data_IF_149250273092
#
_entry.id   IF_149250273092
#
_cell.length_a   1.000
_cell.length_b   1.000
_cell.length_c   1.000
_cell.angle_alpha   90.00
_cell.angle_beta   90.00
_cell.angle_gamma   90.00
#
_symmetry.space_group_name_H-M   'P 1'
#
loop_
_entity.id
_entity.type
_entity.pdbx_description
1 polymer ?
#
# COMPACT_ATOMS: atom_id res chain seq x y z
N UNK A 1 32.67 9.50 9.99
CA UNK A 1 33.52 8.14 9.14
C UNK A 1 33.89 8.60 7.65
N UNK A 2 35.46 8.35 7.44
CA UNK A 2 35.59 8.68 6.15
C UNK A 2 34.81 7.90 5.04
N UNK A 3 34.43 8.79 3.76
CA UNK A 3 33.91 7.79 2.97
C UNK A 3 34.66 7.18 1.99
N UNK A 4 34.98 5.90 2.81
CA UNK A 4 35.32 4.76 1.89
C UNK A 4 34.60 4.02 0.78
N UNK A 5 34.56 5.06 -0.23
CA UNK A 5 33.70 4.47 -1.37
C UNK A 5 34.94 3.89 -2.43
N UNK A 6 34.57 2.91 -2.70
CA UNK A 6 35.43 2.17 -3.90
C UNK A 6 35.45 2.57 -5.34
N UNK A 7 36.08 3.77 -5.22
CA UNK A 7 36.19 4.02 -7.05
C UNK A 7 37.10 3.53 -7.79
N UNK A 8 36.79 3.53 -9.39
CA UNK A 8 37.41 2.68 -10.46
C UNK A 8 39.34 2.82 -9.63
N UNK A 9 39.89 3.96 -9.55
CA UNK A 9 41.25 4.04 -9.29
C UNK A 9 41.66 3.49 -8.17
N UNK A 10 40.86 3.51 -6.85
CA UNK A 10 41.22 2.77 -5.56
C UNK A 10 41.15 1.31 -5.67
N UNK A 11 40.49 0.70 -7.06
CA UNK A 11 40.41 -0.92 -7.56
C UNK A 11 41.67 -0.95 -8.26
N UNK A 12 42.35 -0.32 -8.92
CA UNK A 12 43.42 -0.20 -9.98
C UNK A 12 44.71 -0.50 -8.61
N UNK A 13 45.02 -1.63 -8.12
CA UNK A 13 46.20 -2.15 -7.29
C UNK A 13 47.55 -2.10 -7.91
N UNK A 14 47.29 -2.60 -9.00
CA UNK A 14 48.60 -2.96 -9.35
C UNK A 14 49.31 -1.87 -10.52
N UNK A 15 50.33 -1.18 -10.57
CA UNK A 15 50.95 -0.40 -11.43
C UNK A 15 52.39 -0.74 -12.28
N UNK A 16 52.32 -1.70 -12.22
CA UNK A 16 53.80 -2.17 -12.93
C UNK A 16 54.99 -2.22 -11.70
N UNK A 17 56.47 -2.97 -12.63
CA UNK A 17 56.87 -3.23 -11.70
C UNK A 17 58.63 -2.27 -12.00
N UNK A 18 58.66 -1.30 -11.44
CA UNK A 18 59.70 -0.40 -11.33
C UNK A 18 61.31 -1.09 -11.71
N UNK A 19 61.33 -2.24 -10.67
CA UNK A 19 62.69 -2.81 -10.06
C UNK A 19 62.41 -3.85 -10.28
N UNK A 20 62.33 -5.21 -10.63
CA UNK A 20 62.68 -6.91 -10.44
C UNK A 20 63.12 -6.98 -11.77
N UNK A 21 64.45 -7.50 -11.16
CA UNK A 21 65.23 -8.31 -11.94
C UNK A 21 65.25 -9.90 -11.99
N UNK A 22 65.59 -10.63 -12.62
CA UNK A 22 65.31 -12.58 -13.23
C UNK A 22 64.05 -12.57 -13.70
N UNK A 23 64.34 -12.96 -15.07
CA UNK A 23 63.18 -12.89 -15.99
C UNK A 23 61.89 -14.14 -16.49
N UNK A 24 61.60 -14.58 -15.12
CA UNK A 24 60.20 -15.65 -15.12
C UNK A 24 59.34 -15.47 -13.86
N UNK A 25 59.65 -14.73 -12.72
CA UNK A 25 59.00 -14.30 -11.94
C UNK A 25 58.16 -13.01 -11.91
N UNK A 26 59.13 -12.20 -12.50
CA UNK A 26 59.20 -10.85 -12.51
C UNK A 26 57.63 -10.89 -13.77
N UNK A 27 57.91 -11.34 -14.94
CA UNK A 27 56.35 -11.64 -16.07
C UNK A 27 55.44 -12.44 -15.12
N UNK A 28 55.53 -13.10 -14.24
CA UNK A 28 54.58 -13.97 -13.76
C UNK A 28 53.67 -13.30 -12.91
N UNK A 29 54.26 -12.31 -12.31
CA UNK A 29 53.76 -11.23 -10.84
C UNK A 29 53.00 -9.93 -12.03
N UNK A 30 53.46 -10.02 -13.04
CA UNK A 30 53.02 -8.84 -13.73
C UNK A 30 51.59 -9.15 -14.68
N UNK A 31 51.55 -10.70 -14.99
CA UNK A 31 50.00 -11.47 -15.67
C UNK A 31 49.19 -11.62 -14.22
N UNK A 32 50.02 -11.75 -13.03
CA UNK A 32 48.77 -11.71 -11.83
C UNK A 32 48.52 -10.07 -11.88
N UNK A 33 49.21 -9.10 -11.84
CA UNK A 33 48.81 -7.76 -11.55
C UNK A 33 47.86 -7.06 -12.04
N UNK A 34 47.54 -7.42 -13.54
CA UNK A 34 47.21 -7.27 -15.04
C UNK A 34 45.48 -8.17 -14.36
N UNK A 35 45.52 -9.18 -14.40
CA UNK A 35 44.47 -10.11 -14.19
C UNK A 35 43.73 -9.79 -13.16
N UNK A 36 44.37 -9.28 -12.01
CA UNK A 36 43.93 -8.25 -10.32
C UNK A 36 43.44 -6.80 -11.09
N UNK A 37 44.01 -6.20 -11.34
CA UNK A 37 43.04 -5.21 -12.23
C UNK A 37 41.77 -5.51 -12.73
N UNK A 38 41.73 -6.53 -13.97
CA UNK A 38 40.72 -6.40 -14.38
C UNK A 38 39.70 -6.93 -13.73
N UNK A 39 40.34 -7.82 -13.03
CA UNK A 39 39.37 -8.55 -12.08
C UNK A 39 38.30 -7.50 -11.12
N UNK A 40 39.03 -6.47 -10.57
CA UNK A 40 38.38 -5.38 -10.18
C UNK A 40 37.91 -4.62 -10.79
N UNK A 41 38.26 -4.02 -11.72
CA UNK A 41 37.44 -3.31 -13.06
C UNK A 41 35.99 -3.94 -13.16
N UNK A 42 35.79 -5.34 -13.12
CA UNK A 42 34.31 -5.93 -13.40
C UNK A 42 33.59 -6.37 -12.10
N UNK A 43 34.19 -6.32 -10.61
CA UNK A 43 34.09 -5.85 -9.69
C UNK A 43 33.18 -4.71 -9.41
N UNK A 44 34.08 -3.60 -9.42
CA UNK A 44 33.35 -2.05 -9.93
C UNK A 44 32.40 -1.84 -10.29
N UNK A 45 31.98 -2.30 -11.56
CA UNK A 45 31.28 -2.05 -12.60
C UNK A 45 30.11 -3.17 -11.90
N UNK A 46 29.93 -4.08 -11.41
CA UNK A 46 28.82 -4.97 -11.16
C UNK A 46 28.27 -4.33 -9.52
N UNK A 47 29.21 -3.76 -8.59
CA UNK A 47 28.96 -3.10 -7.50
C UNK A 47 28.18 -1.69 -7.82
N UNK A 48 28.74 -0.96 -8.57
CA UNK A 48 27.78 0.68 -9.59
C UNK A 48 26.53 -0.17 -10.10
N UNK A 49 26.62 -1.04 -10.72
CA UNK A 49 25.16 -1.45 -11.24
C UNK A 49 24.28 -2.19 -9.92
N UNK A 50 24.69 -2.76 -8.95
CA UNK A 50 24.39 -2.89 -7.72
C UNK A 50 23.66 -1.61 -7.21
N UNK A 51 24.35 -0.69 -6.92
CA UNK A 51 24.13 0.93 -6.59
C UNK A 51 22.92 1.13 -6.65
N UNK A 52 22.94 1.07 -8.19
CA UNK A 52 21.66 1.73 -9.56
C UNK A 52 20.57 0.92 -8.90
N UNK A 53 20.74 -0.11 -8.70
CA UNK A 53 19.39 -1.29 -8.73
C UNK A 53 18.66 -0.76 -7.64
N UNK A 54 19.89 -0.66 -6.38
CA UNK A 54 18.90 -0.90 -5.00
C UNK A 54 18.54 1.45 -4.63
N UNK A 55 18.94 2.03 -5.42
CA UNK A 55 18.61 3.55 -5.05
C UNK A 55 17.24 3.51 -6.13
N UNK A 56 16.64 2.07 -7.34
CA UNK A 56 15.53 2.75 -8.03
C UNK A 56 15.15 1.53 -7.20
N UNK A 57 15.05 0.99 -6.32
CA UNK A 57 14.09 -0.06 -5.64
C UNK A 57 14.06 0.75 -4.05
N UNK A 58 14.79 1.28 -3.18
CA UNK A 58 14.24 2.22 -2.59
C UNK A 58 13.65 3.75 -2.96
N UNK A 59 13.48 4.06 -4.19
CA UNK A 59 12.63 4.88 -5.07
C UNK A 59 10.96 4.92 -5.07
N UNK A 60 11.41 3.68 -5.49
CA UNK A 60 9.70 2.36 -5.72
C UNK A 60 9.41 2.11 -4.01
N UNK A 61 10.27 1.86 -2.98
CA UNK A 61 9.58 1.41 -1.85
C UNK A 61 9.32 2.76 -1.13
N UNK A 62 9.18 4.14 -1.11
CA UNK A 62 8.81 5.26 -0.91
C UNK A 62 7.65 5.70 -1.51
N UNK A 63 7.70 5.95 -3.33
CA UNK A 63 6.51 5.87 -3.86
C UNK A 63 4.90 4.38 -3.37
N UNK A 64 5.88 3.09 -3.15
CA UNK A 64 4.86 2.34 -2.45
C UNK A 64 4.06 2.67 -1.09
N UNK A 65 4.74 3.14 -0.43
CA UNK A 65 4.25 3.67 1.56
C UNK A 65 3.35 4.80 0.96
N UNK A 66 3.83 5.86 -0.01
CA UNK A 66 2.87 6.80 -0.13
C UNK A 66 1.23 6.75 -0.64
N UNK A 67 1.35 5.98 -1.91
CA UNK A 67 0.44 5.08 -2.12
C UNK A 67 -0.60 4.49 -1.06
N UNK A 68 0.10 3.30 -0.22
CA UNK A 68 -0.76 2.77 0.59
C UNK A 68 -1.06 3.62 1.73
N UNK A 69 -0.40 4.44 2.10
CA UNK A 69 -0.88 5.84 2.68
C UNK A 69 -2.45 6.41 2.15
N UNK A 70 -2.52 6.45 1.02
CA UNK A 70 -3.71 7.02 0.25
C UNK A 70 -5.00 6.25 0.10
N UNK A 71 -4.19 4.50 -0.18
CA UNK A 71 -5.32 3.76 -0.11
C UNK A 71 -5.95 3.78 1.62
N UNK A 72 -5.36 3.40 2.40
CA UNK A 72 -5.61 3.36 4.24
C UNK A 72 -6.20 4.96 4.07
N UNK A 73 -6.60 5.72 4.00
CA UNK A 73 -7.22 7.08 3.84
C UNK A 73 -8.49 7.03 3.17
N UNK A 74 -8.41 6.26 1.91
CA UNK A 74 -9.90 5.95 0.87
C UNK A 74 -10.77 5.46 1.80
N UNK A 75 -10.02 3.44 2.03
CA UNK A 75 -10.79 2.84 2.92
C UNK A 75 -11.03 3.53 4.40
N UNK A 76 -10.43 3.83 4.68
CA UNK A 76 -10.94 4.89 5.97
C UNK A 76 -12.68 5.96 5.19
N UNK A 77 -12.55 6.02 4.78
CA UNK A 77 -13.57 6.97 3.84
C UNK A 77 -14.51 6.06 3.76
N UNK A 78 -14.75 5.41 3.05
CA UNK A 78 -15.60 3.92 2.56
C UNK A 78 -15.99 3.34 4.01
N UNK A 79 -15.39 3.35 4.74
CA UNK A 79 -16.15 2.80 5.65
C UNK A 79 -16.90 3.45 6.76
N UNK A 80 -16.42 4.78 6.80
CA UNK A 80 -17.38 6.18 7.28
C UNK A 80 -18.52 6.00 6.65
N UNK A 81 -18.70 5.91 5.19
CA UNK A 81 -19.82 6.21 4.44
C UNK A 81 -20.71 4.52 4.15
N UNK A 82 -20.18 3.58 4.59
CA UNK A 82 -20.68 2.31 4.93
C UNK A 82 -21.27 3.03 6.00
N UNK A 83 -21.08 2.98 6.84
CA UNK A 83 -21.31 3.08 8.36
C UNK A 83 -22.57 3.97 8.72
N UNK A 84 -22.51 4.93 7.76
CA UNK A 84 -23.57 6.06 7.78
C UNK A 84 -24.59 5.29 6.89
N UNK A 85 -24.49 4.65 5.55
CA UNK A 85 -25.57 4.02 4.97
C UNK A 85 -26.31 3.32 5.69
N UNK A 86 -25.42 2.09 6.80
CA UNK A 86 -26.17 1.17 7.20
C UNK A 86 -27.02 1.92 8.87
N UNK A 87 -26.62 3.02 9.21
CA UNK A 87 -27.38 3.44 9.80
C UNK A 87 -28.83 4.23 9.72
N UNK A 88 -28.57 4.22 8.24
CA UNK A 88 -29.88 5.14 8.12
C UNK A 88 -30.59 4.00 7.26
N UNK A 89 -30.46 3.07 6.80
CA UNK A 89 -31.28 1.89 6.61
C UNK A 89 -31.63 1.02 7.60
N UNK A 90 -31.21 1.42 8.68
CA UNK A 90 -31.55 0.71 9.90
C UNK A 90 -32.99 1.56 10.52
N UNK A 91 -32.38 2.88 10.61
CA UNK A 91 -33.51 4.41 11.14
C UNK A 91 -34.45 4.19 9.93
N UNK A 92 -34.83 3.69 8.80
CA UNK A 92 -35.55 4.24 8.17
C UNK A 92 -36.50 2.94 7.81
N UNK A 93 -35.64 1.86 8.31
CA UNK A 93 -36.81 0.33 8.38
C UNK A 93 -37.52 0.26 9.77
N UNK A 94 -37.11 1.07 10.44
CA UNK A 94 -38.11 1.39 12.13
C UNK A 94 -38.72 2.30 11.84
N UNK A 95 -38.50 3.38 10.53
CA UNK A 95 -39.56 4.55 10.56
C UNK A 95 -40.62 4.09 10.22
N UNK A 96 -40.76 3.35 8.89
CA UNK A 96 -41.69 2.95 8.06
C UNK A 96 -42.19 1.21 9.38
N UNK A 97 -41.60 0.48 9.37
CA UNK A 97 -42.45 -0.16 10.64
C UNK A 97 -43.68 0.64 11.66
N UNK A 98 -42.71 1.26 12.11
CA UNK A 98 -43.69 2.78 12.89
C UNK A 98 -44.82 3.03 12.29
N UNK A 99 -44.60 3.03 11.07
CA UNK A 99 -45.70 3.78 9.73
C UNK A 99 -46.82 2.75 9.96
N UNK A 100 -46.19 2.06 9.44
CA UNK A 100 -47.19 0.58 8.98
C UNK A 100 -48.18 0.25 10.31
N UNK A 101 -47.50 0.18 11.53
CA UNK A 101 -48.26 0.09 12.73
C UNK A 101 -49.26 1.07 12.93
N UNK A 102 -48.82 2.18 12.99
CA UNK A 102 -49.51 3.53 12.76
C UNK A 102 -50.86 3.56 11.53
N UNK A 103 -50.99 3.01 10.75
CA UNK A 103 -51.28 2.76 9.56
C UNK A 103 -52.80 1.93 9.72
N UNK A 104 -52.29 0.56 10.16
CA UNK A 104 -53.02 -0.68 10.78
C UNK A 104 -53.98 0.02 12.12
N UNK A 105 -53.54 0.42 13.12
CA UNK A 105 -54.26 1.13 13.86
C UNK A 105 -55.33 2.41 13.92
N UNK A 106 -55.15 3.06 12.56
CA UNK A 106 -55.99 4.22 12.07
C UNK A 106 -57.18 3.47 11.77
N UNK A 107 -56.97 2.26 10.85
CA UNK A 107 -57.82 1.75 9.69
C UNK A 107 -58.77 0.80 10.93
N UNK A 108 -58.20 -0.12 12.16
CA UNK A 108 -58.66 -0.56 13.08
C UNK A 108 -59.72 0.86 14.02
N UNK A 109 -59.41 1.65 13.80
CA UNK A 109 -59.93 2.46 14.76
C UNK A 109 -61.28 2.73 13.45
N UNK A 110 -61.07 3.32 12.65
CA UNK A 110 -61.80 3.66 11.65
C UNK A 110 -62.93 2.80 11.42
N UNK A 111 -62.81 0.84 11.02
CA UNK A 111 -63.50 0.30 10.94
C UNK A 111 -64.65 0.10 12.61
N UNK A 112 -63.91 -0.08 13.65
CA UNK A 112 -64.53 0.34 15.07
C UNK A 112 -65.52 1.55 14.88
N UNK A 113 -64.90 2.52 14.78
CA UNK A 113 -66.31 3.80 14.64
C UNK A 113 -67.29 3.82 13.64
N UNK A 114 -66.99 2.61 12.44
CA UNK A 114 -68.21 2.54 12.20
C UNK A 114 -68.72 1.06 12.19
N UNK A 115 -68.75 0.23 13.14
CA UNK A 115 -69.05 -0.82 13.64
C UNK A 115 -70.16 -0.47 15.12
N UNK A 116 -70.00 0.61 15.49
CA UNK A 116 -70.39 1.38 16.52
C UNK A 116 -71.38 2.12 16.02
N UNK A 117 -70.76 3.25 14.86
CA UNK A 117 -72.00 3.71 14.36
C UNK A 117 -73.65 2.59 13.42
N UNK A 118 -73.34 1.53 12.92
CA UNK A 118 -74.22 0.94 12.59
C UNK A 118 -74.86 -0.06 13.61
N UNK A 119 -74.54 -0.27 14.74
CA UNK A 119 -74.90 -0.61 16.15
C UNK A 119 -75.84 -0.19 16.46
N UNK A 120 -75.50 1.13 16.58
CA UNK A 120 -76.24 2.35 17.33
C UNK A 120 -77.44 2.56 16.10
N UNK A 121 -77.46 2.85 15.68
CA UNK A 121 -78.19 2.74 14.30
C UNK A 121 -79.42 1.80 14.21
N UNK A 122 -79.12 0.68 14.47
CA UNK A 122 -80.08 -0.85 14.37
C UNK A 122 -80.96 -0.52 15.17
N UNK A 123 -80.25 0.16 16.69
CA UNK A 123 -81.19 0.04 17.99
C UNK A 123 -81.99 0.98 18.21
N UNK A 124 -81.78 2.51 16.87
CA UNK A 124 -82.93 3.16 17.40
C UNK A 124 -84.17 2.96 16.18
N UNK A 125 -83.82 1.84 15.46
CA UNK A 125 -84.90 1.18 14.74
C UNK A 125 -86.11 0.32 15.81
#
# INVERSE_FOLDING_TARGET
MSDIRLTNEKMLTFTGHEKIGTLKAAEKLTEFGERQNAANEALAANVNDLIKRVCALEDKEIQNKDIMRKIAGELTAFKRDLDRVRLTSKLNTSSIERLDNAIKALNAAGEAEKNEAEETAEKAE
#
